data_IF_712753330760
#
_entry.id   IF_712753330760
#
_cell.length_a   1.000
_cell.length_b   1.000
_cell.length_c   1.000
_cell.angle_alpha   90.00
_cell.angle_beta   90.00
_cell.angle_gamma   90.00
#
_symmetry.space_group_name_H-M   'P 1'
#
loop_
_entity.id
_entity.type
_entity.pdbx_description
1 polymer ?
#
# COMPACT_ATOMS: atom_id res chain seq x y z
N UNK A 1 6.44 5.44 5.59
CA UNK A 1 8.20 5.44 6.17
C UNK A 1 9.08 6.61 6.10
N UNK A 2 9.64 7.13 6.81
CA UNK A 2 9.62 9.05 6.15
C UNK A 2 11.06 8.91 4.88
N UNK A 3 10.59 9.81 4.12
CA UNK A 3 11.73 10.27 2.80
C UNK A 3 12.35 9.99 2.51
N UNK A 4 13.18 10.55 3.58
CA UNK A 4 14.76 10.73 4.07
C UNK A 4 15.77 9.15 4.16
N UNK A 5 14.79 8.23 4.60
CA UNK A 5 15.04 6.49 4.14
C UNK A 5 14.37 5.78 3.24
N UNK A 6 14.51 6.26 2.33
CA UNK A 6 13.93 5.69 1.00
C UNK A 6 15.14 5.03 0.29
N UNK A 7 16.28 5.83 0.26
CA UNK A 7 17.29 4.27 -0.20
C UNK A 7 17.89 3.51 0.27
N UNK A 8 17.11 2.88 1.88
CA UNK A 8 17.16 2.36 2.81
C UNK A 8 16.57 1.14 2.75
N UNK A 9 15.30 1.52 2.17
CA UNK A 9 14.01 1.10 1.61
C UNK A 9 14.58 0.14 -0.21
N UNK A 10 14.88 0.71 -1.31
CA UNK A 10 15.63 0.73 -2.03
C UNK A 10 15.93 -0.57 -2.20
N UNK A 11 17.64 -0.29 -0.94
CA UNK A 11 18.34 -1.60 -0.61
C UNK A 11 17.82 -2.88 0.24
N UNK A 12 17.05 -2.80 0.66
CA UNK A 12 16.04 -3.85 0.95
C UNK A 12 15.00 -4.39 -0.23
N UNK A 13 14.42 -3.73 -0.78
CA UNK A 13 13.32 -4.16 -1.76
C UNK A 13 14.28 -5.07 -2.81
N UNK A 14 15.51 -4.59 -3.22
CA UNK A 14 16.08 -5.35 -4.36
C UNK A 14 16.48 -6.53 -4.38
N UNK A 15 16.04 -7.41 -2.96
CA UNK A 15 16.42 -8.54 -2.42
C UNK A 15 14.97 -9.17 -2.34
N UNK A 16 14.03 -8.61 -2.37
CA UNK A 16 12.73 -9.26 -2.15
C UNK A 16 12.11 -9.59 -3.08
N UNK A 17 11.86 -10.96 -2.88
CA UNK A 17 10.42 -11.52 -3.98
C UNK A 17 8.67 -11.60 -3.88
N UNK A 18 8.82 -11.24 -2.62
CA UNK A 18 7.55 -10.92 -1.98
C UNK A 18 7.46 -9.34 -1.26
N UNK A 19 6.78 -8.36 -1.23
CA UNK A 19 6.32 -7.36 -0.11
C UNK A 19 4.93 -7.55 0.04
N UNK A 20 4.96 -6.81 1.12
CA UNK A 20 4.20 -6.17 2.17
C UNK A 20 3.51 -5.12 1.93
N UNK A 21 2.94 -3.94 1.36
CA UNK A 21 2.30 -2.68 1.61
C UNK A 21 1.10 -2.81 3.14
N UNK A 22 1.84 -2.09 4.17
CA UNK A 22 1.15 -2.12 5.31
C UNK A 22 0.49 -0.48 4.79
N UNK A 23 -1.35 -0.51 4.81
CA UNK A 23 -2.25 0.76 4.53
C UNK A 23 -3.07 0.90 5.68
N UNK A 24 -2.89 2.33 6.45
CA UNK A 24 -3.93 2.86 7.36
C UNK A 24 -5.43 2.47 6.79
N UNK A 25 -6.61 2.18 7.92
CA UNK A 25 -7.55 2.16 7.38
C UNK A 25 -8.27 4.06 8.30
N UNK A 26 -7.68 4.45 9.15
CA UNK A 26 -8.32 5.82 9.99
C UNK A 26 -8.39 6.97 8.60
N UNK A 27 -9.54 7.56 8.71
CA UNK A 27 -9.81 8.51 7.87
C UNK A 27 -8.97 9.86 8.19
N UNK A 28 -8.54 9.95 6.61
CA UNK A 28 -7.66 10.87 6.75
C UNK A 28 -5.88 10.49 6.51
N UNK A 29 -5.69 9.67 7.38
CA UNK A 29 -4.57 8.58 7.31
C UNK A 29 -4.30 7.84 5.61
N UNK A 30 -5.34 6.96 5.10
CA UNK A 30 -6.26 6.31 4.43
C UNK A 30 -5.35 7.41 3.10
N UNK A 31 -6.41 8.41 2.89
CA UNK A 31 -5.98 9.61 2.33
C UNK A 31 -5.25 10.21 2.09
N UNK A 32 -3.92 10.45 2.89
CA UNK A 32 -2.95 11.14 2.41
C UNK A 32 -2.17 10.02 1.99
N UNK A 33 -1.91 8.98 2.28
CA UNK A 33 -1.00 7.84 2.30
C UNK A 33 -1.42 7.43 0.36
N UNK A 34 -2.52 7.38 -0.21
CA UNK A 34 -2.89 7.21 -1.54
C UNK A 34 -2.88 8.55 -2.19
N UNK A 35 -2.48 9.74 -1.86
CA UNK A 35 -2.31 10.95 -2.76
C UNK A 35 -1.70 10.86 -3.63
N UNK A 36 -1.26 11.59 -4.66
CA UNK A 36 0.00 11.68 -5.39
C UNK A 36 1.19 12.08 -4.64
N UNK A 37 1.36 12.67 -3.91
CA UNK A 37 2.47 12.37 -3.28
C UNK A 37 2.54 11.46 -1.42
N UNK A 38 1.86 10.63 -2.04
CA UNK A 38 1.70 9.74 -0.44
C UNK A 38 2.53 8.81 -1.03
N UNK A 39 2.95 8.66 0.28
CA UNK A 39 4.36 7.51 0.87
C UNK A 39 3.61 6.15 0.53
N UNK A 40 2.43 5.82 -0.20
CA UNK A 40 2.31 4.05 -0.05
C UNK A 40 1.95 3.98 -1.68
N UNK A 41 1.50 5.53 -2.19
CA UNK A 41 1.65 5.26 -3.30
C UNK A 41 3.15 5.08 -4.18
N UNK A 42 3.97 6.23 -4.00
CA UNK A 42 5.38 5.58 -3.64
C UNK A 42 5.85 4.50 -4.02
N UNK A 43 5.73 3.92 -2.90
CA UNK A 43 6.66 2.95 -2.16
C UNK A 43 5.87 1.48 -2.80
N UNK A 44 4.68 1.43 -3.42
CA UNK A 44 4.37 0.57 -4.53
C UNK A 44 4.75 0.79 -5.76
N UNK A 45 4.93 1.89 -6.26
CA UNK A 45 5.86 1.98 -7.48
C UNK A 45 7.36 1.88 -7.54
N UNK A 46 8.05 1.77 -6.48
CA UNK A 46 9.11 1.98 -6.05
C UNK A 46 9.35 0.23 -6.07
N UNK A 47 8.62 -0.46 -5.59
CA UNK A 47 8.30 -2.03 -5.28
C UNK A 47 8.24 -2.49 -6.94
N UNK A 48 7.27 -1.85 -7.67
CA UNK A 48 7.17 -2.27 -9.08
C UNK A 48 8.69 -2.31 -10.13
N UNK A 49 8.42 -1.25 -9.66
CA UNK A 49 10.28 -1.05 -10.78
C UNK A 49 11.32 -1.87 -9.81
N UNK A 50 11.88 -1.84 -8.78
CA UNK A 50 12.68 -3.03 -8.27
C UNK A 50 12.07 -4.51 -8.98
N UNK A 51 11.06 -4.92 -9.27
CA UNK A 51 10.66 -5.97 -9.73
C UNK A 51 10.45 -7.16 -8.56
N UNK A 52 10.04 -6.60 -7.85
CA UNK A 52 8.90 -7.89 -6.86
C UNK A 52 8.06 -8.08 -7.25
N UNK A 53 7.44 -9.79 -7.41
CA UNK A 53 6.49 -10.27 -8.57
C UNK A 53 4.97 -10.21 -7.44
N UNK A 54 4.93 -10.28 -6.23
CA UNK A 54 4.00 -10.76 -5.46
C UNK A 54 4.49 -9.42 -4.37
N UNK A 55 2.80 -8.73 -3.99
CA UNK A 55 2.85 -7.74 -3.21
C UNK A 55 1.45 -8.36 -2.42
N UNK A 56 1.28 -8.08 -1.31
CA UNK A 56 0.59 -8.27 -0.21
C UNK A 56 0.16 -7.19 0.60
N UNK A 57 -1.36 -6.68 0.90
CA UNK A 57 -1.31 -5.80 0.76
C UNK A 57 -2.49 -5.83 2.36
N UNK A 58 -1.76 -5.25 3.19
CA UNK A 58 -2.71 -5.43 4.58
C UNK A 58 -3.20 -3.94 5.29
N UNK A 59 -4.23 -4.10 5.55
CA UNK A 59 -5.14 -3.02 6.20
C UNK A 59 -4.62 -3.09 7.27
N UNK A 60 -4.28 -1.72 8.52
CA UNK A 60 -3.65 -1.82 9.57
C UNK A 60 -4.65 -0.57 10.33
N UNK A 61 -5.01 -0.62 11.90
CA UNK A 61 -5.72 0.33 12.43
C UNK A 61 -6.81 0.26 11.61
N UNK A 62 -7.42 -1.15 12.19
CA UNK A 62 -9.01 -1.24 11.96
C UNK A 62 -9.76 -1.23 13.19
N UNK A 63 -8.93 -1.04 14.54
CA UNK A 63 -9.49 -0.69 15.35
C UNK A 63 -10.03 0.68 16.10
N UNK A 64 -9.13 1.79 15.45
CA UNK A 64 -9.78 3.15 15.55
C UNK A 64 -11.14 3.41 15.63
N UNK A 65 -11.54 4.14 16.65
CA UNK A 65 -12.70 4.46 17.10
C UNK A 65 -13.74 4.74 15.68
N UNK A 66 -13.34 5.70 14.80
CA UNK A 66 -13.89 5.63 13.72
C UNK A 66 -14.10 4.69 12.83
N UNK A 67 -13.31 3.76 12.71
CA UNK A 67 -13.44 2.63 12.09
C UNK A 67 -14.10 1.62 12.07
N UNK A 68 -13.64 1.16 13.60
CA UNK A 68 -14.88 -0.01 14.60
C UNK A 68 -14.57 -1.38 13.60
N UNK A 69 -13.69 -1.74 13.19
CA UNK A 69 -13.32 -2.69 12.13
C UNK A 69 -14.54 -3.24 11.33
N UNK A 70 -14.77 -2.21 10.51
CA UNK A 70 -16.17 -2.04 9.95
C UNK A 70 -15.86 -2.43 8.58
N UNK A 71 -16.72 -3.49 8.04
CA UNK A 71 -16.29 -4.29 6.61
C UNK A 71 -16.45 -3.61 5.68
N UNK A 72 -17.54 -1.99 5.68
CA UNK A 72 -17.72 -0.82 4.53
C UNK A 72 -16.17 -0.24 4.25
N UNK A 73 -16.16 -0.23 5.37
CA UNK A 73 -14.66 0.62 5.45
C UNK A 73 -13.48 -0.19 4.32
N UNK A 74 -13.20 -1.69 5.29
CA UNK A 74 -12.34 -2.62 4.29
C UNK A 74 -12.74 -2.62 2.95
N UNK A 75 -14.13 -2.69 2.23
CA UNK A 75 -14.14 -2.85 1.33
C UNK A 75 -13.90 -1.95 0.14
N UNK A 76 -14.32 -0.64 1.05
CA UNK A 76 -13.91 0.89 0.44
C UNK A 76 -12.36 0.93 0.31
N UNK A 77 -11.39 0.68 1.20
CA UNK A 77 -10.28 0.69 1.13
C UNK A 77 -9.40 -0.59 0.18
N UNK A 78 -10.04 -1.69 0.18
CA UNK A 78 -9.53 -2.48 -0.89
C UNK A 78 -9.81 -2.52 -2.60
N UNK A 79 -11.00 -1.60 -2.63
CA UNK A 79 -11.24 -1.39 -3.99
C UNK A 79 -10.54 -0.19 -4.86
N UNK A 80 -10.50 1.46 -3.51
CA UNK A 80 -9.20 2.21 -3.95
C UNK A 80 -7.69 1.40 -4.34
N UNK A 81 -7.64 0.31 -3.60
CA UNK A 81 -6.38 0.35 -3.14
C UNK A 81 -6.15 -0.53 -4.72
N UNK A 82 -6.73 -1.64 -5.37
CA UNK A 82 -6.71 -2.62 -6.41
C UNK A 82 -6.83 -1.43 -7.80
N UNK A 83 -7.34 -0.34 -7.60
CA UNK A 83 -7.74 0.83 -8.61
C UNK A 83 -6.01 1.19 -8.60
N UNK A 84 -5.87 2.12 -8.08
CA UNK A 84 -4.54 2.25 -7.79
C UNK A 84 -3.17 1.62 -8.29
N UNK A 85 -3.01 0.09 -7.81
CA UNK A 85 -2.36 -0.69 -7.91
C UNK A 85 -2.04 -1.31 -9.42
N UNK A 86 -3.66 -1.15 -10.07
CA UNK A 86 -3.86 -1.43 -11.48
C UNK A 86 -3.43 -0.23 -12.01
N UNK A 87 -3.52 0.82 -11.85
CA UNK A 87 -2.87 2.15 -12.30
C UNK A 87 -1.17 2.43 -12.67
N UNK A 88 -0.84 1.62 -11.18
CA UNK A 88 0.79 1.74 -11.41
C UNK A 88 1.20 0.64 -12.36
N UNK A 89 0.55 -0.16 -12.32
CA UNK A 89 1.16 -1.70 -13.70
C UNK A 89 1.36 -2.79 -12.81
N UNK A 90 0.69 -2.98 -12.11
CA UNK A 90 0.66 -4.17 -10.96
C UNK A 90 -0.72 -5.22 -11.58
N UNK A 91 -0.53 -6.58 -11.73
CA UNK A 91 -1.16 -7.29 -12.32
C UNK A 91 -2.39 -8.14 -11.01
N UNK A 92 -3.41 -8.25 -11.07
CA UNK A 92 -4.44 -9.05 -10.11
C UNK A 92 -3.35 -10.60 -10.45
N UNK A 93 -2.76 -10.98 -9.02
CA UNK A 93 -2.79 -12.63 -9.00
C UNK A 93 -3.64 -13.72 -9.47
N UNK A 94 -3.48 -14.24 -10.85
CA UNK A 94 -5.10 -15.00 -10.72
C UNK A 94 -5.45 -16.12 -9.46
N UNK A 95 -6.18 -16.23 -9.42
CA UNK A 95 -6.44 -17.01 -7.81
C UNK A 95 -6.59 -18.43 -8.17
#
# INVERSE_FOLDING_TARGET
GHRDFIKNMITGTSQADVAILVVAAGQGEFEAGISKDGQTREHATLANTLGIKTMIICINKMDDGQVKYSKDRYDEIKGEMMKQLKNIGWKKAEE
#
